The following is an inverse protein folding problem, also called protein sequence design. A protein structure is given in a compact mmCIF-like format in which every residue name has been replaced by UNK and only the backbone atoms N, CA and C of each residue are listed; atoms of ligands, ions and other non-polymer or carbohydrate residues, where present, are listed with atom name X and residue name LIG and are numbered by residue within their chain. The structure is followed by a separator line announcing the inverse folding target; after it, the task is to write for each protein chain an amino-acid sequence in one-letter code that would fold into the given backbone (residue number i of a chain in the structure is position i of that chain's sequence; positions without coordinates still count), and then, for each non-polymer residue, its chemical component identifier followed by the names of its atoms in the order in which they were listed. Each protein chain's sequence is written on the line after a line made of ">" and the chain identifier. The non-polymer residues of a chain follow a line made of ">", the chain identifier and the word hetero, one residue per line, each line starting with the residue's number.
data_IF_770411576544
#
_entry.id   IF_770411576544
#
_cell.length_a   1.000
_cell.length_b   1.000
_cell.length_c   1.000
_cell.angle_alpha   90.00
_cell.angle_beta   90.00
_cell.angle_gamma   90.00
#
_symmetry.space_group_name_H-M   'P 1'
#
loop_
_entity.id
_entity.type
_entity.pdbx_description
1 polymer ?
#
# COMPACT_ATOMS: atom_id res chain seq x y z
N UNK A 1 -32.53 34.31 -11.54
CA UNK A 1 -31.87 33.26 -12.51
C UNK A 1 -30.93 32.84 -10.78
N UNK A 2 -31.62 31.82 -10.39
CA UNK A 2 -30.89 31.19 -8.99
C UNK A 2 -30.92 30.14 -9.20
N UNK A 3 -31.04 29.02 -10.10
CA UNK A 3 -30.54 27.77 -10.43
C UNK A 3 -29.33 27.10 -10.72
N UNK A 4 -28.40 26.22 -9.73
CA UNK A 4 -26.82 25.87 -9.81
C UNK A 4 -26.54 25.53 -8.71
N UNK A 5 -26.45 25.30 -7.94
CA UNK A 5 -26.16 25.08 -6.13
C UNK A 5 -26.50 23.56 -5.66
N UNK A 6 -27.92 23.21 -5.87
CA UNK A 6 -28.57 21.97 -5.42
C UNK A 6 -27.77 20.75 -6.06
N UNK A 7 -28.22 21.01 -7.47
CA UNK A 7 -27.29 19.59 -8.07
C UNK A 7 -26.04 18.58 -7.71
N UNK A 8 -25.02 19.56 -7.65
CA UNK A 8 -23.82 19.28 -6.73
C UNK A 8 -24.11 18.74 -5.78
N UNK A 9 -24.70 19.05 -4.79
CA UNK A 9 -24.66 18.64 -3.51
C UNK A 9 -25.46 16.98 -3.03
N UNK A 10 -26.81 17.37 -4.16
CA UNK A 10 -27.60 16.22 -3.95
C UNK A 10 -27.18 14.82 -4.75
N UNK A 11 -25.92 14.52 -5.74
CA UNK A 11 -25.27 13.77 -6.13
C UNK A 11 -24.46 13.65 -5.29
N UNK A 12 -23.35 14.08 -4.77
CA UNK A 12 -22.63 13.91 -3.98
C UNK A 12 -23.18 13.04 -2.70
N UNK A 13 -24.50 13.70 -2.18
CA UNK A 13 -25.37 13.26 -0.96
C UNK A 13 -25.79 11.81 -1.67
N UNK A 14 -26.17 11.21 -2.76
CA UNK A 14 -26.67 10.00 -3.00
C UNK A 14 -25.94 9.04 -3.60
N UNK A 15 -24.38 9.11 -3.43
CA UNK A 15 -23.10 8.74 -4.02
C UNK A 15 -22.43 8.30 -2.34
N UNK A 16 -22.58 9.64 -1.45
CA UNK A 16 -22.23 8.86 -0.07
C UNK A 16 -22.88 7.97 0.64
N UNK A 17 -24.64 8.30 0.46
CA UNK A 17 -25.64 6.65 0.68
C UNK A 17 -24.98 5.48 0.70
N UNK A 18 -24.53 5.02 -0.81
CA UNK A 18 -24.11 3.90 -1.26
C UNK A 18 -22.65 3.82 -1.84
N UNK A 19 -21.88 3.99 -0.77
CA UNK A 19 -20.62 4.00 -0.67
C UNK A 19 -20.16 1.78 -0.82
N UNK A 20 -19.53 2.54 -2.26
CA UNK A 20 -18.53 0.89 -2.70
C UNK A 20 -17.55 0.81 -2.61
N UNK A 21 -16.53 -0.11 -1.76
CA UNK A 21 -15.07 -0.23 -1.67
C UNK A 21 -14.63 -0.21 -3.05
N UNK A 22 -13.28 0.22 -2.98
CA UNK A 22 -12.25 -0.26 -4.14
C UNK A 22 -12.20 -1.87 -4.66
N UNK A 23 -12.23 -2.26 -6.23
CA UNK A 23 -12.29 -3.76 -6.22
C UNK A 23 -10.97 -4.22 -5.82
N UNK A 24 -11.12 -5.78 -5.33
CA UNK A 24 -9.74 -6.68 -4.84
C UNK A 24 -9.02 -6.68 -5.71
N UNK A 25 -9.45 -6.95 -6.59
CA UNK A 25 -7.87 -7.24 -7.89
C UNK A 25 -8.46 -5.89 -9.07
N UNK A 26 -7.20 -5.48 -9.74
CA UNK A 26 -7.11 -4.27 -10.60
C UNK A 26 -7.48 -5.66 -11.79
N UNK A 27 -8.54 -5.40 -12.75
CA UNK A 27 -8.36 -6.89 -14.04
C UNK A 27 -7.92 -6.05 -14.82
N UNK A 28 -7.26 -6.53 -16.06
CA UNK A 28 -6.45 -5.81 -17.17
C UNK A 28 -7.98 -5.11 -18.32
N UNK A 29 -8.64 -5.78 -17.99
CA UNK A 29 -10.14 -5.27 -18.99
C UNK A 29 -10.49 -3.92 -18.71
N UNK A 30 -10.46 -3.29 -17.27
CA UNK A 30 -10.07 -1.63 -17.04
C UNK A 30 -9.36 -0.90 -17.34
N UNK A 31 -8.11 -1.66 -18.40
CA UNK A 31 -6.97 -1.31 -18.62
C UNK A 31 -7.01 -0.49 -19.74
N UNK A 32 -7.70 -0.61 -20.89
CA UNK A 32 -8.00 -0.25 -22.30
C UNK A 32 -9.31 0.78 -22.55
N UNK A 33 -9.95 0.91 -20.80
CA UNK A 33 -10.89 2.44 -21.21
C UNK A 33 -9.96 3.45 -20.92
N UNK A 34 -8.55 3.45 -19.83
CA UNK A 34 -8.33 4.63 -19.01
C UNK A 34 -6.94 5.08 -19.93
N UNK A 35 -7.14 4.47 -20.95
CA UNK A 35 -5.30 5.08 -21.61
C UNK A 35 -5.97 6.52 -22.45
N UNK A 36 -6.39 7.53 -21.04
CA UNK A 36 -6.45 8.79 -21.75
C UNK A 36 -5.96 9.73 -20.74
N UNK A 37 -4.50 10.01 -20.59
CA UNK A 37 -4.22 11.19 -19.39
C UNK A 37 -4.19 12.62 -20.17
N UNK A 38 -5.41 13.15 -20.75
CA UNK A 38 -5.07 14.53 -20.81
C UNK A 38 -5.51 15.26 -19.53
N UNK A 39 -4.38 16.13 -19.58
CA UNK A 39 -4.36 17.36 -18.05
C UNK A 39 -3.79 16.87 -16.61
N UNK A 40 -2.95 16.02 -16.63
CA UNK A 40 -2.17 15.99 -15.42
C UNK A 40 -3.12 15.19 -13.88
N UNK A 41 -4.19 15.05 -14.27
CA UNK A 41 -4.98 14.30 -13.04
C UNK A 41 -4.90 12.89 -13.28
N UNK A 42 -3.73 12.40 -12.96
CA UNK A 42 -3.32 10.97 -12.61
C UNK A 42 -4.47 10.01 -12.43
N UNK A 43 -5.25 8.98 -12.90
CA UNK A 43 -6.31 7.54 -12.64
C UNK A 43 -6.31 7.64 -10.82
N UNK A 44 -7.75 8.38 -10.71
CA UNK A 44 -8.36 8.11 -9.51
C UNK A 44 -9.04 6.99 -9.46
N UNK A 45 -9.07 5.73 -8.23
CA UNK A 45 -9.43 4.96 -8.67
C UNK A 45 -10.88 4.65 -8.44
N UNK A 46 -11.86 3.88 -8.69
CA UNK A 46 -13.04 4.18 -8.82
C UNK A 46 -13.45 3.79 -7.34
N UNK A 47 -14.20 4.90 -6.21
CA UNK A 47 -15.11 4.32 -4.92
C UNK A 47 -13.49 4.76 -4.10
N UNK A 48 -12.64 5.49 -4.25
CA UNK A 48 -11.97 6.21 -3.05
C UNK A 48 -11.60 7.80 -2.81
N UNK A 49 -12.53 7.97 -2.10
CA UNK A 49 -12.37 9.42 -1.77
C UNK A 49 -11.31 10.19 -1.69
N UNK A 50 -11.69 11.84 -2.47
CA UNK A 50 -10.27 12.41 -2.13
C UNK A 50 -9.69 12.73 -1.10
N UNK A 51 -10.06 13.15 0.17
CA UNK A 51 -9.48 12.76 1.60
C UNK A 51 -9.02 11.51 2.00
N UNK A 52 -8.74 10.78 0.74
CA UNK A 52 -8.11 9.51 0.86
C UNK A 52 -7.57 9.36 -0.01
N UNK A 53 -6.87 10.25 -1.00
CA UNK A 53 -6.42 10.24 -2.38
C UNK A 53 -4.26 9.93 -1.71
N UNK A 54 -4.07 9.05 -3.02
CA UNK A 54 -3.02 8.76 -2.91
C UNK A 54 -2.21 10.00 -2.54
N UNK A 55 -2.18 10.82 -2.97
CA UNK A 55 -1.60 12.52 -2.50
C UNK A 55 -1.59 12.50 -1.34
N UNK A 56 -2.67 12.39 -0.63
CA UNK A 56 -2.78 12.73 0.89
C UNK A 56 -1.95 11.71 1.79
N UNK A 57 -2.21 10.96 1.34
CA UNK A 57 -1.25 9.66 2.01
C UNK A 57 0.18 9.84 1.87
N UNK A 58 0.48 10.13 0.67
CA UNK A 58 2.41 10.15 0.84
C UNK A 58 2.94 11.69 1.44
N UNK A 59 1.62 13.07 0.66
CA UNK A 59 2.12 13.35 1.36
C UNK A 59 1.89 13.84 3.26
N UNK A 60 1.41 12.92 3.99
CA UNK A 60 1.64 12.67 5.40
C UNK A 60 0.09 13.60 5.71
N UNK A 61 -1.17 13.92 5.05
CA UNK A 61 -1.95 14.78 5.03
C UNK A 61 -3.16 14.14 5.48
N UNK A 62 -2.85 12.66 5.99
CA UNK A 62 -4.06 11.28 6.43
C UNK A 62 -3.66 11.07 8.02
N UNK A 63 -4.36 10.22 8.55
CA UNK A 63 -4.16 10.17 9.78
C UNK A 63 -4.32 8.57 10.06
N UNK A 64 -4.18 8.28 10.90
CA UNK A 64 -4.48 6.58 11.74
C UNK A 64 -5.76 5.56 11.66
N UNK A 65 -6.05 4.98 10.17
CA UNK A 65 -5.09 3.80 10.05
C UNK A 65 -4.45 3.93 8.28
N UNK A 66 -4.67 5.56 8.05
CA UNK A 66 -4.01 5.57 6.44
C UNK A 66 -2.66 6.61 6.82
N UNK A 67 -2.07 6.29 7.32
CA UNK A 67 -0.89 6.91 7.17
C UNK A 67 0.23 6.58 6.71
N UNK A 68 1.41 7.16 5.80
CA UNK A 68 2.47 6.62 4.86
C UNK A 68 3.11 5.52 5.47
N UNK A 69 3.48 5.39 6.97
CA UNK A 69 4.37 4.47 7.85
C UNK A 69 3.16 3.17 7.98
N UNK A 70 2.15 3.41 7.73
CA UNK A 70 1.20 2.11 8.10
C UNK A 70 0.83 1.56 6.17
N UNK A 71 1.39 2.64 5.35
CA UNK A 71 0.92 2.25 4.14
C UNK A 71 1.92 1.75 4.07
N UNK A 72 3.27 1.81 4.43
CA UNK A 72 4.59 1.18 4.30
C UNK A 72 4.55 -0.70 4.42
N UNK A 73 4.25 -0.42 5.96
CA UNK A 73 4.23 -1.23 6.83
C UNK A 73 3.05 -2.46 6.42
N UNK A 74 2.26 -2.29 5.72
CA UNK A 74 0.48 -2.80 5.27
C UNK A 74 1.49 -3.46 4.09
N UNK A 75 2.23 -3.25 3.32
CA UNK A 75 2.59 -3.68 1.72
C UNK A 75 4.12 -4.60 2.23
N UNK A 76 4.62 -4.33 3.26
CA UNK A 76 6.00 -4.90 3.26
C UNK A 76 5.11 -6.30 4.32
N UNK A 77 3.95 -6.37 5.13
CA UNK A 77 3.33 -7.50 5.80
C UNK A 77 2.39 -7.99 4.75
N UNK A 78 1.91 -7.60 3.80
CA UNK A 78 0.61 -8.19 3.25
C UNK A 78 1.00 -8.67 2.08
N UNK A 79 2.11 -9.34 1.73
CA UNK A 79 3.06 -9.98 0.30
C UNK A 79 2.86 -9.38 -0.79
N UNK A 80 2.89 -7.97 -0.19
CA UNK A 80 3.24 -6.65 -1.28
C UNK A 80 4.77 -6.38 -0.93
N UNK A 81 5.94 -6.48 -0.97
CA UNK A 81 7.11 -6.41 0.17
C UNK A 81 7.69 -5.72 -1.09
N UNK A 82 7.85 -6.00 -2.74
CA UNK A 82 8.22 -5.45 -4.03
C UNK A 82 7.46 -3.59 -4.03
N UNK A 83 6.50 -3.27 -3.73
CA UNK A 83 5.52 -2.47 -3.53
C UNK A 83 5.90 -1.29 -2.49
N UNK A 84 6.33 -1.88 -1.19
CA UNK A 84 6.96 -1.35 -0.05
C UNK A 84 7.90 -0.73 -0.35
N UNK A 85 8.99 -1.59 -1.49
CA UNK A 85 10.46 -0.85 -1.78
C UNK A 85 10.29 -0.09 -2.82
N UNK A 86 9.31 -0.17 -3.69
CA UNK A 86 9.03 0.89 -4.92
C UNK A 86 8.42 1.86 -3.90
N UNK A 87 8.08 2.23 -3.00
CA UNK A 87 7.07 3.54 -2.14
C UNK A 87 8.05 3.74 -1.86
N UNK A 88 9.16 3.34 -0.31
CA UNK A 88 10.46 4.00 -0.50
C UNK A 88 10.79 4.78 -1.51
N UNK A 89 11.48 4.12 -2.17
CA UNK A 89 11.89 4.74 -3.52
C UNK A 89 11.44 5.75 -4.15
N UNK A 90 9.85 5.68 -4.28
CA UNK A 90 8.95 7.01 -4.97
C UNK A 90 9.12 8.26 -3.73
N UNK A 91 9.21 7.94 -2.77
CA UNK A 91 9.30 9.04 -1.52
C UNK A 91 10.33 10.06 -1.46
N UNK A 92 11.64 8.88 -1.66
CA UNK A 92 12.95 9.10 -1.70
C UNK A 92 13.47 9.87 -3.01
N UNK A 93 12.98 9.76 -4.16
CA UNK A 93 12.84 10.32 -5.08
C UNK A 93 12.42 11.63 -4.88
N UNK A 94 11.39 11.76 -4.70
CA UNK A 94 10.52 12.85 -4.60
C UNK A 94 11.09 13.92 -3.62
N UNK A 95 11.92 13.18 -2.76
CA UNK A 95 12.55 14.13 -1.39
C UNK A 95 14.17 14.51 -2.26
N UNK A 96 14.26 13.71 -2.73
CA UNK A 96 15.75 13.90 -4.07
C UNK A 96 15.61 15.27 -4.80
N UNK A 97 14.50 15.02 -5.12
CA UNK A 97 14.40 16.05 -5.98
C UNK A 97 13.99 17.21 -5.89
N UNK A 98 13.54 17.45 -4.51
CA UNK A 98 13.23 18.73 -3.84
C UNK A 98 14.65 19.17 -3.04
N UNK A 99 15.63 18.47 -2.60
CA UNK A 99 16.64 18.51 -2.19
C UNK A 99 17.74 19.16 -3.46
N UNK A 100 17.54 18.66 -4.37
CA UNK A 100 17.93 19.02 -5.65
C UNK A 100 17.90 20.31 -6.10
N UNK A 101 16.40 20.81 -6.36
CA UNK A 101 16.06 22.02 -6.72
C UNK A 101 16.16 22.94 -5.24
N UNK A 102 16.23 23.11 -4.04
CA UNK A 102 16.43 23.73 -3.20
C UNK A 102 17.69 23.76 -2.70
N UNK A 103 18.13 23.11 -2.67
CA UNK A 103 19.51 22.68 -1.68
C UNK A 103 21.02 23.27 -2.78
N UNK A 104 20.78 23.03 -4.00
CA UNK A 104 21.37 23.13 -5.14
C UNK A 104 21.61 25.01 -5.68
N UNK A 105 22.38 25.43 -5.91
CA UNK A 105 22.88 26.32 -6.81
C UNK A 105 22.52 26.00 -8.29
N UNK A 106 22.09 27.49 -9.35
CA UNK A 106 22.05 27.15 -10.37
C UNK A 106 23.62 26.23 -11.39
N UNK A 107 24.70 26.87 -10.90
CA UNK A 107 26.24 26.70 -10.70
C UNK A 107 26.02 25.12 -11.04
N UNK A 108 25.94 24.67 -9.66
CA UNK A 108 25.62 23.13 -9.32
C UNK A 108 24.89 22.06 -10.03
N UNK A 109 23.68 22.48 -10.30
CA UNK A 109 22.59 22.24 -11.40
C UNK A 109 23.54 21.89 -12.49
N UNK A 110 23.80 22.88 -13.00
CA UNK A 110 24.40 23.22 -14.70
C UNK A 110 25.58 21.76 -14.49
N UNK A 111 25.94 21.39 -13.34
CA UNK A 111 27.14 20.06 -13.69
C UNK A 111 26.52 18.93 -14.07
N UNK A 112 25.17 18.65 -13.73
CA UNK A 112 24.40 17.52 -13.88
C UNK A 112 23.18 17.56 -15.01
N UNK A 113 23.63 17.39 -16.18
CA UNK A 113 22.49 17.81 -17.41
C UNK A 113 21.13 16.95 -17.67
N UNK A 114 19.90 17.13 -17.91
CA UNK A 114 19.05 16.48 -17.84
C UNK A 114 19.49 15.14 -18.35
N UNK A 115 19.18 13.96 -17.96
CA UNK A 115 19.08 12.78 -18.93
C UNK A 115 18.06 13.23 -20.18
N UNK A 116 19.03 13.29 -21.46
CA UNK A 116 17.72 12.74 -22.58
C UNK A 116 16.87 11.75 -22.65
N UNK A 117 15.42 12.02 -23.16
CA UNK A 117 14.52 10.87 -23.33
C UNK A 117 15.44 9.61 -24.22
N UNK A 118 15.62 8.52 -23.98
CA UNK A 118 16.35 7.99 -25.15
C UNK A 118 15.49 7.13 -26.15
N UNK A 119 14.29 8.01 -27.58
CA UNK A 119 14.01 8.08 -28.36
C UNK A 119 14.20 6.87 -28.36
N UNK A 120 13.53 5.65 -28.08
CA UNK A 120 14.34 4.05 -29.02
C UNK A 120 13.89 4.42 -31.10
N UNK A 121 14.73 3.86 -31.59
CA UNK A 121 14.74 3.73 -32.79
C UNK A 121 13.94 3.30 -33.42
N UNK A 122 12.57 3.73 -33.59
CA UNK A 122 11.63 3.01 -34.35
C UNK A 122 12.10 2.89 -35.47
N UNK A 123 11.93 1.35 -36.25
CA UNK A 123 12.07 0.51 -37.34
C UNK A 123 13.07 0.86 -38.54
N UNK A 124 14.21 0.61 -38.49
CA UNK A 124 14.95 -0.08 -39.82
C UNK A 124 14.28 -1.41 -39.84
N UNK A 125 13.83 -1.65 -41.08
CA UNK A 125 13.79 -3.06 -41.28
C UNK A 125 14.85 -3.16 -41.59
N UNK A 126 15.24 -4.75 -41.49
CA UNK A 126 16.50 -5.62 -41.32
C UNK A 126 16.14 -6.05 -43.07
N UNK A 127 17.05 -5.28 -44.35
CA UNK A 127 16.88 -6.30 -45.60
C UNK A 127 18.40 -6.34 -46.06
N UNK A 128 18.82 -7.20 -45.85
CA UNK A 128 19.69 -8.16 -46.81
C UNK A 128 21.10 -7.62 -47.38
N UNK A 129 22.03 -7.63 -47.24
CA UNK A 129 23.04 -8.38 -47.80
C UNK A 129 23.11 -8.45 -49.38
N UNK A 130 23.55 -7.23 -50.16
CA UNK A 130 23.80 -8.14 -51.71
C UNK A 130 25.06 -7.25 -52.05
N UNK A 131 26.32 -7.92 -52.88
CA UNK A 131 27.28 -7.64 -53.21
C UNK A 131 27.10 -6.63 -54.28
N UNK A 132 27.76 -5.60 -54.50
CA UNK A 132 28.15 -5.34 -56.15
C UNK A 132 29.48 -4.07 -56.13
N UNK A 133 29.76 -4.50 -56.80
CA UNK A 133 31.64 -3.91 -57.28
C UNK A 133 32.39 -2.26 -57.60
N UNK A 134 32.77 -1.36 -57.45
CA UNK A 134 33.82 -1.05 -58.25
C UNK A 134 33.55 0.28 -58.63
N UNK A 135 34.39 1.37 -57.81
CA UNK A 135 35.23 2.05 -59.01
C UNK A 135 35.98 3.45 -57.79
N UNK A 136 37.39 3.54 -58.05
CA UNK A 136 38.63 4.50 -57.84
C UNK A 136 38.20 5.95 -57.21
N UNK A 137 38.75 6.33 -56.11
CA UNK A 137 40.43 6.52 -56.30
C UNK A 137 40.18 8.63 -56.04
N UNK A 138 41.75 8.87 -55.41
CA UNK A 138 43.02 8.65 -55.11
C UNK A 138 42.99 8.90 -53.67
N UNK A 139 44.11 8.81 -53.23
CA UNK A 139 44.95 8.89 -51.94
C UNK A 139 45.97 10.32 -52.11
N UNK A 140 46.48 10.75 -50.84
CA UNK A 140 47.74 10.90 -49.97
C UNK A 140 47.40 12.04 -48.72
N UNK A 141 47.93 12.15 -47.86
CA UNK A 141 49.27 12.20 -47.20
C UNK A 141 49.26 11.65 -45.96
N UNK A 142 50.98 10.96 -45.80
CA UNK A 142 51.18 10.75 -44.29
C UNK A 142 52.03 11.78 -43.86
N UNK A 143 51.74 11.89 -42.07
CA UNK A 143 52.67 12.44 -41.43
C UNK A 143 52.75 11.56 -40.00
N UNK A 144 53.68 11.02 -40.04
CA UNK A 144 54.24 10.40 -38.39
C UNK A 144 54.35 11.87 -37.63
N UNK A 145 54.01 11.79 -36.65
CA UNK A 145 54.58 12.57 -35.66
C UNK A 145 54.87 11.74 -34.01
N UNK A 146 55.22 11.54 -33.52
CA UNK A 146 55.99 10.39 -32.24
C UNK A 146 55.59 11.64 -31.26
N UNK A 147 55.26 10.97 -29.92
CA UNK A 147 54.52 11.19 -28.94
C UNK A 147 54.90 10.12 -27.98
N UNK A 148 55.67 10.55 -26.92
CA UNK A 148 56.03 9.51 -25.47
C UNK A 148 55.20 9.28 -25.24
N UNK A 149 54.58 7.58 -25.21
CA UNK A 149 53.88 6.84 -24.47
C UNK A 149 54.42 7.03 -22.63
N UNK A 150 53.87 7.85 -22.13
CA UNK A 150 54.15 7.51 -20.64
C UNK A 150 52.88 6.58 -20.15
N UNK A 151 53.51 5.51 -19.78
CA UNK A 151 53.32 4.30 -19.00
C UNK A 151 52.38 4.71 -17.81
N UNK A 152 51.60 5.06 -17.24
CA UNK A 152 50.91 5.27 -15.85
C UNK A 152 50.51 3.38 -15.47
N UNK A 153 50.80 3.12 -14.45
CA UNK A 153 51.05 1.84 -13.91
C UNK A 153 49.66 1.17 -14.02
N UNK A 154 49.32 0.24 -14.41
CA UNK A 154 48.29 -0.72 -14.17
C UNK A 154 48.11 -0.52 -12.84
N UNK A 155 47.08 -0.54 -11.94
CA UNK A 155 46.23 -0.52 -10.48
C UNK A 155 45.99 0.60 -10.12
N UNK A 156 45.93 1.89 -10.51
CA UNK A 156 45.41 2.90 -10.10
C UNK A 156 43.46 2.87 -10.33
N UNK A 157 42.58 1.86 -10.29
CA UNK A 157 41.46 2.27 -10.55
C UNK A 157 40.73 3.40 -10.06
N UNK A 158 40.71 4.96 -10.63
CA UNK A 158 40.54 6.20 -10.54
C UNK A 158 39.52 5.74 -10.55
N UNK A 159 38.47 5.90 -9.17
CA UNK A 159 37.39 6.54 -9.25
C UNK A 159 36.57 7.56 -10.16
N UNK A 160 35.90 7.56 -11.03
CA UNK A 160 35.79 9.06 -11.78
C UNK A 160 35.30 9.93 -10.86
N UNK A 161 36.03 10.60 -11.09
CA UNK A 161 35.86 12.41 -9.46
C UNK A 161 34.81 12.94 -10.57
N UNK A 162 33.61 12.59 -10.34
CA UNK A 162 32.54 13.39 -10.91
C UNK A 162 32.38 14.23 -9.91
N UNK A 163 32.25 15.55 -10.20
CA UNK A 163 31.86 17.01 -9.54
C UNK A 163 30.49 17.32 -9.61
N UNK A 164 29.48 15.96 -10.04
CA UNK A 164 28.02 16.54 -9.59
C UNK A 164 27.71 16.30 -8.16
N UNK A 165 26.93 16.81 -8.20
CA UNK A 165 26.26 16.91 -6.46
C UNK A 165 25.32 15.80 -6.40
N UNK A 166 25.58 15.23 -5.00
CA UNK A 166 24.84 13.79 -4.83
C UNK A 166 25.16 12.93 -5.68
N UNK A 167 26.34 13.18 -5.86
CA UNK A 167 27.19 11.19 -6.82
C UNK A 167 26.90 9.72 -5.78
N UNK A 168 27.55 10.09 -4.40
CA UNK A 168 26.92 8.85 -3.52
C UNK A 168 26.32 8.35 -3.29
N UNK A 169 25.26 9.66 -3.03
CA UNK A 169 24.00 8.98 -2.61
C UNK A 169 23.36 7.82 -4.01
N UNK A 170 23.58 8.85 -5.18
CA UNK A 170 22.60 8.06 -6.18
C UNK A 170 23.42 7.06 -6.35
N UNK A 171 25.15 6.74 -6.38
CA UNK A 171 25.67 5.39 -6.66
C UNK A 171 25.27 4.35 -5.53
N UNK A 172 24.79 5.02 -4.30
CA UNK A 172 24.39 3.91 -3.11
C UNK A 172 22.63 3.54 -3.87
N UNK A 173 21.72 4.33 -4.09
CA UNK A 173 20.46 4.44 -4.06
C UNK A 173 20.74 3.33 -5.45
N UNK A 174 21.11 3.66 -6.10
CA UNK A 174 21.40 2.55 -7.65
C UNK A 174 21.99 1.04 -7.35
N UNK A 175 22.73 1.18 -6.53
CA UNK A 175 23.26 -0.55 -6.08
C UNK A 175 21.90 -1.10 -5.14
N UNK A 176 21.75 -0.03 -4.56
CA UNK A 176 20.20 -0.63 -4.06
C UNK A 176 19.24 -1.69 -4.32
N UNK A 177 18.64 -0.54 -5.60
CA UNK A 177 17.23 -0.56 -6.23
C UNK A 177 17.53 -1.46 -7.80
N UNK A 178 18.85 -0.86 -8.47
CA UNK A 178 18.65 -1.18 -9.66
C UNK A 178 19.76 -1.81 -10.01
N UNK A 179 20.13 -2.11 -10.00
CA UNK A 179 21.68 -3.01 -9.85
C UNK A 179 21.00 -4.64 -10.42
N UNK A 180 21.90 -5.62 -11.44
CA UNK A 180 21.11 -6.91 -11.35
C UNK A 180 21.31 -7.64 -9.85
N UNK A 181 20.50 -8.38 -9.19
CA UNK A 181 20.40 -9.01 -7.78
C UNK A 181 20.29 -7.81 -6.64
N UNK A 182 19.85 -6.26 -6.93
CA UNK A 182 19.71 -5.63 -5.98
C UNK A 182 18.43 -6.12 -4.88
N UNK A 183 19.48 -6.12 -3.58
CA UNK A 183 18.45 -6.77 -2.46
C UNK A 183 17.29 -6.04 -2.40
N UNK A 184 17.19 -4.92 -2.81
CA UNK A 184 15.87 -4.84 -2.94
C UNK A 184 15.30 -4.74 -4.45
N UNK A 185 14.09 -4.85 -3.98
CA UNK A 185 13.52 -5.69 -5.66
C UNK A 185 11.96 -4.49 -5.68
N UNK A 186 12.64 -3.61 -7.29
CA UNK A 186 11.56 -2.70 -8.08
C UNK A 186 10.47 -3.31 -8.88
N UNK A 187 9.04 -3.23 -8.80
CA UNK A 187 8.14 -3.67 -10.10
C UNK A 187 8.78 -2.94 -10.70
N UNK A 188 9.71 -3.05 -11.58
CA UNK A 188 9.64 -2.53 -13.41
C UNK A 188 10.49 -3.54 -13.71
N UNK A 189 10.38 -3.29 -15.65
CA UNK A 189 11.34 -4.36 -16.67
C UNK A 189 12.53 -4.26 -16.14
N UNK A 190 13.43 -4.96 -16.72
CA UNK A 190 14.36 -4.87 -16.76
C UNK A 190 14.78 -4.07 -17.80
N UNK A 191 14.42 -3.66 -18.73
CA UNK A 191 14.53 -2.80 -19.81
C UNK A 191 14.42 -1.16 -19.15
N UNK A 192 13.53 -0.62 -18.30
CA UNK A 192 13.03 0.15 -17.68
C UNK A 192 14.08 0.57 -17.31
N UNK A 193 14.57 -0.44 -15.73
CA UNK A 193 15.79 -0.73 -15.06
C UNK A 193 17.27 -0.39 -15.66
N UNK A 194 17.29 -0.94 -16.95
CA UNK A 194 18.65 -0.83 -17.90
C UNK A 194 19.41 0.47 -18.22
N UNK A 195 17.82 1.77 -18.79
CA UNK A 195 17.81 2.89 -19.01
C UNK A 195 18.13 3.83 -17.93
N UNK A 196 17.08 3.58 -16.47
CA UNK A 196 17.34 4.49 -15.75
C UNK A 196 18.93 4.54 -15.01
N UNK A 197 19.42 2.93 -15.00
CA UNK A 197 20.86 3.12 -14.77
C UNK A 197 21.88 3.78 -15.63
N UNK A 198 21.60 3.34 -17.07
CA UNK A 198 22.22 4.09 -18.42
C UNK A 198 22.16 5.70 -17.74
N UNK A 199 21.33 6.26 -17.77
CA UNK A 199 20.99 7.73 -17.28
C UNK A 199 21.88 7.88 -16.11
N UNK A 200 21.48 7.35 -14.78
CA UNK A 200 22.28 7.74 -13.39
C UNK A 200 23.84 7.54 -13.68
N UNK A 201 24.48 6.53 -14.86
CA UNK A 201 25.64 6.68 -14.83
C UNK A 201 26.57 8.45 -15.84
N UNK A 202 25.66 9.03 -15.98
CA UNK A 202 26.41 10.45 -16.74
C UNK A 202 25.59 11.10 -16.04
N UNK A 203 24.39 11.54 -14.74
CA UNK A 203 23.98 12.42 -14.70
C UNK A 203 23.39 11.86 -13.08
N UNK A 204 23.60 13.10 -12.11
CA UNK A 204 23.04 12.86 -11.19
C UNK A 204 21.38 13.81 -10.79
N UNK A 205 20.92 14.44 -12.19
CA UNK A 205 19.61 14.82 -12.41
C UNK A 205 18.40 13.99 -12.35
N UNK A 206 17.59 14.93 -11.18
CA UNK A 206 16.03 13.90 -11.16
C UNK A 206 15.17 13.44 -12.44
N UNK A 207 15.44 14.11 -13.45
CA UNK A 207 15.22 13.76 -14.88
C UNK A 207 15.56 12.10 -15.24
N UNK A 208 16.56 11.48 -14.79
CA UNK A 208 16.99 10.31 -14.91
C UNK A 208 16.26 9.32 -14.34
N UNK A 209 15.39 9.82 -13.36
CA UNK A 209 14.05 8.58 -12.74
C UNK A 209 13.16 8.66 -13.28
N UNK A 210 12.79 9.60 -13.98
CA UNK A 210 11.20 10.07 -14.90
C UNK A 210 10.52 8.59 -15.48
N UNK A 211 11.01 7.94 -16.41
CA UNK A 211 10.41 6.70 -16.91
C UNK A 211 9.86 5.88 -15.40
N UNK A 212 11.01 5.71 -14.93
CA UNK A 212 10.92 5.09 -13.38
C UNK A 212 9.94 5.06 -12.73
N UNK A 213 10.08 6.41 -12.38
CA UNK A 213 8.71 6.94 -11.57
C UNK A 213 7.42 7.27 -12.11
N UNK A 214 7.11 6.93 -13.34
CA UNK A 214 5.85 7.14 -13.80
C UNK A 214 5.44 5.66 -13.67
N UNK A 215 6.07 4.73 -14.09
CA UNK A 215 6.07 3.42 -14.11
C UNK A 215 5.38 2.71 -12.43
N UNK A 216 6.58 3.09 -11.61
CA UNK A 216 6.16 3.13 -10.04
C UNK A 216 5.12 3.89 -9.56
N UNK A 217 4.84 4.88 -9.89
CA UNK A 217 3.59 5.78 -9.36
C UNK A 217 2.23 4.70 -9.81
N UNK A 218 2.67 4.86 -11.25
CA UNK A 218 0.94 3.80 -11.87
C UNK A 218 1.02 2.42 -11.40
N UNK A 219 2.00 1.96 -10.89
CA UNK A 219 1.45 0.63 -9.80
C UNK A 219 1.54 0.55 -8.99
N UNK A 220 2.13 1.98 -8.12
CA UNK A 220 1.12 2.00 -6.70
C UNK A 220 -0.39 2.92 -6.50
N UNK A 221 -0.74 3.52 -7.63
CA UNK A 221 -1.93 4.28 -7.10
C UNK A 221 -3.06 3.00 -8.13
N UNK A 222 -2.94 2.27 -8.49
CA UNK A 222 -3.26 1.40 -9.25
C UNK A 222 -3.64 0.05 -8.06
N UNK A 223 -2.40 -0.56 -7.82
CA UNK A 223 -2.76 -1.78 -7.24
C UNK A 223 -2.39 -1.82 -5.65
N UNK A 224 -1.06 -0.79 -5.58
CA UNK A 224 -1.10 -0.76 -3.36
C UNK A 224 -1.84 -0.41 -3.04
N UNK A 225 -2.19 1.14 -3.58
CA UNK A 225 -2.91 2.14 -2.86
C UNK A 225 -4.76 1.59 -2.53
N UNK A 226 -5.50 1.29 -3.81
CA UNK A 226 -6.75 0.79 -3.47
C UNK A 226 -6.65 -0.37 -2.19
N UNK A 227 -5.57 -1.41 -2.70
CA UNK A 227 -5.31 -2.37 -1.76
C UNK A 227 -4.98 -2.12 -0.39
N UNK A 228 -4.63 -0.95 0.12
CA UNK A 228 -4.45 -0.34 1.63
C UNK A 228 -5.53 0.40 1.73
N UNK A 229 -6.15 0.97 1.06
CA UNK A 229 -7.31 2.04 1.67
C UNK A 229 -8.47 0.79 1.56
N UNK A 230 -8.79 -0.24 0.89
CA UNK A 230 -9.57 -1.54 1.06
C UNK A 230 -8.74 -1.91 3.03
N UNK A 231 -7.83 -2.50 2.80
CA UNK A 231 -7.41 -2.70 4.25
C UNK A 231 -7.81 -1.68 5.42
N UNK A 232 -7.44 -0.72 5.18
CA UNK A 232 -7.35 -0.07 5.89
C UNK A 232 -9.08 0.85 6.64
N UNK A 233 -9.91 0.50 5.57
CA UNK A 233 -11.18 0.53 5.98
C UNK A 233 -11.92 -0.94 6.60
N UNK A 234 -11.22 -1.58 6.53
CA UNK A 234 -11.73 -2.62 7.43
C UNK A 234 -11.00 -2.36 8.68
N UNK A 235 -12.27 -3.18 10.02
CA UNK A 235 -12.09 -2.54 11.16
C UNK A 235 -11.79 -4.24 12.17
N UNK A 236 -11.91 -4.96 11.73
CA UNK A 236 -11.52 -6.40 12.38
C UNK A 236 -10.93 -7.77 11.37
N UNK A 237 -10.17 -8.41 12.23
CA UNK A 237 -9.47 -9.36 11.42
C UNK A 237 -10.00 -10.52 10.80
N UNK A 238 -9.68 -11.06 10.26
CA UNK A 238 -10.34 -12.12 9.44
C UNK A 238 -10.98 -13.63 10.15
N UNK A 239 -10.08 -13.23 11.28
CA UNK A 239 -11.16 -14.36 12.61
C UNK A 239 -12.22 -13.91 13.23
N UNK A 240 -11.61 -12.65 13.31
CA UNK A 240 -13.30 -12.28 14.58
C UNK A 240 -14.21 -11.87 13.25
N UNK A 241 -13.92 -12.02 12.01
CA UNK A 241 -15.18 -11.79 10.91
C UNK A 241 -15.99 -13.07 10.52
N UNK A 242 -14.77 -13.77 11.26
CA UNK A 242 -15.54 -15.55 10.94
C UNK A 242 -16.30 -16.03 12.06
N UNK A 243 -15.67 -15.33 13.30
CA UNK A 243 -16.61 -15.66 14.81
C UNK A 243 -17.70 -15.15 14.38
N UNK A 244 -17.87 -13.69 14.07
CA UNK A 244 -19.07 -13.20 13.56
C UNK A 244 -19.90 -13.56 13.15
N UNK A 245 -19.55 -14.17 11.60
CA UNK A 245 -20.31 -14.50 10.83
C UNK A 245 -21.09 -15.72 11.01
N UNK A 246 -20.21 -16.88 12.22
CA UNK A 246 -21.11 -18.16 12.24
C UNK A 246 -22.20 -17.82 13.96
N UNK A 247 -21.64 -16.54 14.64
CA UNK A 247 -22.68 -16.07 15.35
C UNK A 247 -24.07 -15.80 14.89
N UNK A 248 -23.62 -14.78 13.42
CA UNK A 248 -24.68 -13.89 12.75
C UNK A 248 -25.57 -15.65 12.21
N UNK A 249 -25.12 -16.56 11.40
CA UNK A 249 -25.73 -17.85 11.03
C UNK A 249 -26.54 -18.16 11.89
N UNK A 250 -25.96 -18.49 13.01
CA UNK A 250 -26.66 -19.14 13.83
C UNK A 250 -27.83 -18.36 14.68
N UNK A 251 -28.31 -16.99 15.17
CA UNK A 251 -29.04 -16.24 15.03
C UNK A 251 -30.20 -16.47 13.99
N UNK A 252 -29.80 -16.08 12.62
CA UNK A 252 -30.60 -16.35 11.39
C UNK A 252 -31.03 -17.63 11.61
N UNK A 253 -30.57 -19.27 11.79
CA UNK A 253 -31.09 -20.46 12.10
C UNK A 253 -32.25 -20.64 13.50
N UNK A 254 -32.12 -20.23 14.23
CA UNK A 254 -32.68 -20.19 15.72
C UNK A 254 -34.04 -19.26 15.21
N UNK A 255 -33.97 -18.12 14.75
CA UNK A 255 -35.05 -17.48 14.22
C UNK A 255 -35.57 -17.88 13.28
N UNK A 256 -35.69 -18.11 11.68
CA UNK A 256 -36.11 -19.09 11.08
C UNK A 256 -37.06 -20.33 12.14
N UNK A 257 -36.24 -21.23 12.63
CA UNK A 257 -36.70 -22.26 13.51
C UNK A 257 -38.02 -21.84 14.64
N UNK A 258 -37.71 -20.42 15.36
CA UNK A 258 -38.96 -19.96 15.88
C UNK A 258 -40.24 -19.33 15.12
N UNK A 259 -39.54 -18.49 14.32
CA UNK A 259 -40.56 -18.19 13.63
C UNK A 259 -41.69 -19.78 13.02
N UNK A 260 -41.23 -21.03 12.30
CA UNK A 260 -41.48 -22.11 11.99
C UNK A 260 -42.27 -22.64 13.19
N UNK A 261 -41.98 -22.67 14.19
CA UNK A 261 -43.18 -23.33 15.38
C UNK A 261 -43.75 -22.12 15.95
N UNK A 262 -43.54 -20.85 15.77
CA UNK A 262 -44.75 -20.09 15.96
C UNK A 262 -45.56 -20.29 14.98
N UNK A 263 -45.39 -20.79 13.85
CA UNK A 263 -46.66 -20.45 12.61
C UNK A 263 -47.18 -21.71 12.88
N UNK A 264 -46.78 -23.09 13.16
CA UNK A 264 -47.74 -24.49 13.38
C UNK A 264 -48.23 -24.21 14.53
N UNK A 265 -48.36 -23.37 15.58
CA UNK A 265 -48.65 -23.25 17.05
C UNK A 265 -50.12 -22.61 16.84
N UNK A 266 -51.24 -22.68 17.72
CA UNK A 266 -51.72 -21.71 17.97
C UNK A 266 -51.91 -20.48 18.06
N UNK A 267 -51.00 -20.05 18.86
CA UNK A 267 -50.30 -18.92 18.93
C UNK A 267 -50.74 -17.97 18.39
N UNK A 268 -51.42 -16.52 18.53
CA UNK A 268 -51.75 -15.27 17.75
C UNK A 268 -50.19 -14.86 17.09
N UNK A 269 -50.98 -14.90 15.75
CA UNK A 269 -49.68 -14.39 14.45
C UNK A 269 -48.91 -13.29 15.20
N UNK A 270 -48.69 -12.59 15.46
CA UNK A 270 -48.55 -11.29 16.21
C UNK A 270 -47.27 -11.87 16.96
N UNK A 271 -47.29 -12.67 17.91
CA UNK A 271 -45.62 -12.71 18.16
C UNK A 271 -44.80 -13.18 17.47
N UNK A 272 -45.26 -13.43 16.37
CA UNK A 272 -44.41 -13.70 14.58
C UNK A 272 -42.96 -12.74 14.82
N UNK A 273 -43.62 -11.07 15.27
CA UNK A 273 -43.03 -10.21 15.03
C UNK A 273 -41.87 -9.87 16.23
N UNK A 274 -41.89 -10.70 17.21
CA UNK A 274 -40.73 -11.06 18.24
C UNK A 274 -39.71 -11.63 17.34
N UNK A 275 -39.29 -12.31 16.77
CA UNK A 275 -38.48 -12.89 15.73
C UNK A 275 -37.55 -11.61 14.92
N UNK A 276 -38.29 -10.91 14.67
CA UNK A 276 -37.51 -9.75 13.68
C UNK A 276 -36.27 -9.06 14.73
N UNK A 277 -36.40 -9.00 15.82
CA UNK A 277 -35.14 -8.93 16.46
C UNK A 277 -33.97 -10.00 16.88
N UNK A 278 -34.05 -11.22 16.39
CA UNK A 278 -32.96 -12.24 15.97
C UNK A 278 -32.42 -12.15 14.36
N UNK A 279 -33.62 -12.18 13.87
CA UNK A 279 -33.33 -12.32 12.03
C UNK A 279 -32.68 -10.64 11.72
N UNK A 280 -33.28 -9.92 12.24
CA UNK A 280 -32.69 -8.63 11.66
C UNK A 280 -30.97 -8.63 12.51
N UNK A 281 -30.82 -8.59 13.43
CA UNK A 281 -28.69 -8.49 13.97
C UNK A 281 -27.87 -9.56 13.35
N UNK A 282 -29.01 -11.05 13.16
CA UNK A 282 -28.34 -11.99 12.12
C UNK A 282 -27.99 -11.84 11.06
N UNK A 283 -28.80 -10.99 10.11
CA UNK A 283 -28.81 -10.91 8.54
C UNK A 283 -27.45 -9.21 8.89
N UNK A 284 -27.74 -8.64 9.73
CA UNK A 284 -26.70 -7.04 9.94
C UNK A 284 -25.55 -7.79 9.87
N UNK A 285 -24.96 -8.80 11.00
CA UNK A 285 -23.60 -9.10 11.75
C UNK A 285 -22.95 -9.59 10.01
N UNK A 286 -23.78 -10.75 9.26
CA UNK A 286 -23.39 -11.47 8.35
C UNK A 286 -23.00 -10.75 7.09
N UNK A 287 -23.90 -9.51 7.01
CA UNK A 287 -23.79 -8.29 5.68
C UNK A 287 -22.13 -7.26 6.47
N UNK A 288 -22.43 -7.08 7.54
CA UNK A 288 -21.45 -6.22 7.98
C UNK A 288 -19.76 -7.60 7.83
N UNK A 289 -19.98 -8.36 8.19
CA UNK A 289 -18.72 -9.26 8.28
C UNK A 289 -18.43 -9.58 6.84
N UNK A 290 -19.47 -9.50 5.76
CA UNK A 290 -18.23 -9.57 4.28
C UNK A 290 -18.00 -8.36 3.84
N UNK A 291 -18.13 -7.08 4.40
CA UNK A 291 -17.77 -6.19 4.48
C UNK A 291 -16.39 -5.49 4.91
N UNK A 292 -15.82 -6.93 5.61
CA UNK A 292 -14.75 -6.32 6.90
C UNK A 292 -14.98 -5.37 7.83
N UNK A 293 -15.95 -5.30 8.71
CA UNK A 293 -16.64 -4.76 9.48
C UNK A 293 -17.32 -5.45 10.24
N UNK A 294 -16.95 -5.18 11.55
CA UNK A 294 -17.58 -5.80 13.08
C UNK A 294 -18.23 -4.48 13.89
N UNK A 295 -19.66 -4.81 13.48
CA UNK A 295 -20.26 -3.53 14.09
C UNK A 295 -19.86 -2.70 15.39
N UNK A 296 -19.58 -4.05 16.51
CA UNK A 296 -19.28 -3.94 17.90
C UNK A 296 -17.63 -2.83 18.01
N UNK A 297 -17.35 -3.01 17.41
CA UNK A 297 -15.49 -2.48 17.65
C UNK A 297 -16.09 -0.98 17.02
N UNK A 298 -17.22 -0.38 15.95
CA UNK A 298 -17.89 0.50 15.67
C UNK A 298 -18.65 1.37 17.04
N UNK A 299 -19.45 0.82 17.34
CA UNK A 299 -20.10 0.66 18.59
C UNK A 299 -19.73 1.24 19.83
N UNK A 300 -18.47 0.44 20.21
CA UNK A 300 -17.82 0.89 21.26
C UNK A 300 -16.81 1.84 21.50
N UNK A 301 -16.85 2.49 20.34
CA UNK A 301 -15.88 3.50 20.08
C UNK A 301 -14.85 3.84 18.96
N UNK A 302 -15.26 3.47 18.10
CA UNK A 302 -14.99 3.63 16.71
C UNK A 302 -13.36 2.87 16.23
N UNK A 303 -13.31 1.80 17.04
CA UNK A 303 -11.75 0.89 16.68
C UNK A 303 -11.52 0.04 15.90
N UNK A 304 -10.46 -0.43 15.69
CA UNK A 304 -10.03 -1.48 14.80
C UNK A 304 -8.97 -2.46 15.42
N UNK A 305 -9.01 -4.08 15.47
CA UNK A 305 -8.25 -4.58 16.00
C UNK A 305 -7.10 -4.23 14.70
N UNK A 306 -5.77 -4.41 16.13
CA UNK A 306 -4.45 -4.79 15.37
C UNK A 306 -4.13 -5.70 14.71
N UNK A 307 -3.10 -5.44 13.45
CA UNK A 307 -2.82 -6.65 12.66
C UNK A 307 -1.81 -7.57 13.51
N UNK A 308 -1.46 -8.95 13.32
CA UNK A 308 -0.62 -9.34 13.88
C UNK A 308 0.64 -9.22 13.93
N UNK A 309 1.47 -8.38 12.84
CA UNK A 309 2.56 -7.33 12.94
C UNK A 309 2.37 -6.33 13.70
N UNK A 310 1.37 -5.35 14.11
CA UNK A 310 1.51 -4.52 14.79
C UNK A 310 1.37 -4.93 16.51
N UNK A 311 0.37 -6.08 16.91
CA UNK A 311 0.65 -6.62 17.80
C UNK A 311 1.96 -7.20 18.36
N UNK A 312 2.58 -7.43 17.32
CA UNK A 312 4.24 -7.65 17.38
C UNK A 312 5.13 -6.62 17.92
N UNK A 313 5.02 -5.57 17.29
CA UNK A 313 5.82 -4.28 17.18
C UNK A 313 5.00 -3.54 18.69
N UNK A 314 4.00 -3.93 19.37
CA UNK A 314 3.43 -3.54 20.53
C UNK A 314 4.29 -4.45 22.04
N UNK A 315 4.02 -5.53 21.74
CA UNK A 315 4.44 -6.64 22.72
C UNK A 315 6.47 -6.47 23.01
N UNK A 316 7.20 -6.30 21.54
CA UNK A 316 7.88 -6.56 21.44
C UNK A 316 8.90 -4.66 22.44
N UNK A 317 8.38 -3.52 21.82
CA UNK A 317 8.30 -2.46 22.77
C UNK A 317 8.39 -2.64 24.27
N UNK A 318 6.71 -3.61 24.65
CA UNK A 318 6.63 -3.83 26.18
C UNK A 318 7.95 -4.52 26.61
N UNK A 319 8.14 -5.45 26.30
CA UNK A 319 9.63 -6.63 26.59
C UNK A 319 10.64 -5.73 26.87
N UNK A 320 11.03 -4.81 26.00
CA UNK A 320 12.05 -3.95 25.89
C UNK A 320 12.12 -2.74 26.75
N UNK A 321 11.32 -2.30 27.19
CA UNK A 321 11.24 -1.39 28.17
C UNK A 321 10.97 -1.82 29.52
N UNK A 322 10.22 -3.55 29.64
CA UNK A 322 10.60 -4.08 30.85
C UNK A 322 11.96 -4.52 31.12
N UNK A 323 12.89 -5.00 30.19
CA UNK A 323 14.43 -5.02 30.46
C UNK A 323 15.15 -3.51 30.50
N UNK A 324 14.85 -2.24 29.84
CA UNK A 324 15.30 -1.52 30.23
C UNK A 324 14.79 -0.80 31.66
N UNK A 325 13.79 -1.12 32.69
CA UNK A 325 13.63 -0.80 33.34
C UNK A 325 14.39 -1.96 34.59
N UNK A 326 14.47 -3.11 34.21
CA UNK A 326 14.90 -4.10 34.94
C UNK A 326 16.86 -3.84 35.32
N UNK A 327 17.22 -3.23 33.94
CA UNK A 327 18.56 -2.85 34.09
C UNK A 327 19.19 -1.49 34.40
N UNK A 328 18.10 -0.75 34.82
CA UNK A 328 18.16 0.46 35.43
C UNK A 328 18.18 0.54 36.83
N UNK A 329 17.88 -0.79 37.38
CA UNK A 329 18.18 -0.98 38.82
C UNK A 329 19.68 -1.91 39.31
N UNK A 330 20.63 -1.89 38.32
CA UNK A 330 22.21 -2.40 38.53
C UNK A 330 23.25 -1.31 37.62
N UNK A 331 22.30 -0.11 37.61
CA UNK A 331 23.30 0.76 36.28
C UNK A 331 23.84 1.86 37.22
N UNK A 332 24.12 1.73 38.28
CA UNK A 332 25.64 2.72 39.10
C UNK A 332 26.94 2.45 39.27
N UNK A 333 27.67 1.85 38.01
CA UNK A 333 29.18 1.64 38.04
C UNK A 333 29.00 1.07 36.35
N UNK A 334 29.97 2.20 35.27
CA UNK A 334 30.66 1.84 34.58
C UNK A 334 30.79 3.30 33.72
N UNK A 335 30.83 4.50 33.86
CA UNK A 335 31.12 5.29 32.45
C UNK A 335 32.86 5.03 31.94
N UNK A 336 33.02 5.19 30.96
CA UNK A 336 34.26 4.83 30.23
C UNK A 336 34.83 3.94 28.96
N UNK A 337 34.60 4.67 28.05
CA UNK A 337 35.45 4.01 26.68
C UNK A 337 34.95 3.18 25.56
N UNK A 338 34.94 3.55 24.30
CA UNK A 338 35.48 4.52 23.41
C UNK A 338 34.82 4.21 22.39
N UNK A 339 35.19 5.70 21.61
CA UNK A 339 34.46 6.38 20.21
C UNK A 339 35.42 5.17 19.49
N UNK A 340 34.23 4.05 18.94
CA UNK A 340 34.36 3.30 17.74
C UNK A 340 34.12 4.12 16.39
N UNK A 341 35.13 4.35 15.68
CA UNK A 341 35.14 4.86 14.49
C UNK A 341 34.17 4.03 13.91
N UNK A 342 33.29 4.55 13.41
CA UNK A 342 32.17 3.80 12.83
C UNK A 342 32.50 4.17 11.43
N UNK A 343 32.77 3.02 10.41
CA UNK A 343 33.11 3.17 8.53
C UNK A 343 31.71 3.08 8.55
N UNK A 344 30.57 4.52 7.76
CA UNK A 344 29.61 4.40 7.43
C UNK A 344 29.08 3.21 6.09
N UNK A 345 30.00 2.58 5.23
CA UNK A 345 29.52 1.30 4.96
C UNK A 345 29.30 0.13 5.39
N UNK A 346 29.92 -0.09 6.62
CA UNK A 346 29.37 -1.15 7.63
C UNK A 346 28.24 -0.74 8.38
N UNK A 347 27.99 0.18 8.74
CA UNK A 347 26.42 0.95 9.09
C UNK A 347 25.33 0.65 8.26
N UNK A 348 25.92 0.40 6.88
CA UNK A 348 24.93 0.20 5.79
C UNK A 348 24.46 -1.49 5.89
N UNK A 349 25.41 -2.11 6.07
CA UNK A 349 25.31 -3.59 5.91
C UNK A 349 24.68 -3.98 7.06
N UNK A 350 24.91 -3.68 8.07
CA UNK A 350 24.68 -3.70 9.57
C UNK A 350 23.06 -3.71 9.50
N UNK A 351 22.55 -2.42 9.04
CA UNK A 351 21.19 -1.81 9.19
C UNK A 351 20.34 -2.76 8.09
N UNK A 352 21.18 -3.07 7.15
CA UNK A 352 20.16 -3.80 6.37
C UNK A 352 20.00 -5.36 6.49
N UNK A 353 21.08 -5.74 7.54
CA UNK A 353 21.31 -7.25 8.28
C UNK A 353 19.78 -7.25 9.34
N UNK A 354 19.92 -6.10 10.17
CA UNK A 354 19.36 -5.77 11.17
C UNK A 354 17.62 -5.48 10.87
N UNK A 355 17.41 -5.08 9.69
CA UNK A 355 16.69 -4.73 8.97
C UNK A 355 15.45 -6.10 8.80
N UNK A 356 16.43 -6.66 7.59
CA UNK A 356 16.06 -8.20 7.28
C UNK A 356 15.82 -9.44 8.27
N UNK A 357 16.56 -9.16 9.88
CA UNK A 357 16.13 -10.21 10.75
C UNK A 357 15.32 -10.07 11.42
N UNK A 358 14.87 -8.42 11.84
CA UNK A 358 13.35 -8.20 12.45
C UNK A 358 12.35 -8.48 11.21
N UNK A 359 12.31 -8.26 9.78
CA UNK A 359 10.98 -9.16 9.38
C UNK A 359 10.61 -10.28 9.48
N UNK A 360 12.22 -11.14 9.50
CA UNK A 360 11.85 -12.60 9.67
C UNK A 360 11.54 -12.89 11.21
N UNK A 361 11.89 -12.16 11.77
CA UNK A 361 11.45 -12.16 13.36
C UNK A 361 9.39 -11.85 13.32
N UNK A 362 9.32 -10.92 12.32
CA UNK A 362 7.95 -10.69 12.71
C UNK A 362 7.18 -11.85 11.87
N UNK A 363 7.51 -12.52 10.54
CA UNK A 363 7.05 -13.41 10.08
C UNK A 363 6.72 -14.79 10.63
N UNK A 364 7.85 -15.06 11.71
CA UNK A 364 8.19 -16.13 12.90
C UNK A 364 6.92 -15.54 13.83
N UNK A 365 6.81 -14.54 14.50
CA UNK A 365 5.74 -14.25 15.08
C UNK A 365 4.30 -14.55 14.76
N UNK A 366 3.99 -13.87 13.39
CA UNK A 366 2.55 -14.53 12.80
C UNK A 366 2.27 -15.25 12.60
N UNK A 367 3.48 -16.50 12.39
CA UNK A 367 3.02 -18.19 12.23
C UNK A 367 2.74 -18.42 14.01
N UNK A 368 3.10 -17.90 14.88
CA UNK A 368 3.03 -18.12 15.94
C UNK A 368 1.49 -17.66 16.45
N UNK A 369 1.38 -16.15 16.08
CA UNK A 369 0.03 -15.74 16.30
C UNK A 369 -1.42 -16.62 15.59
N UNK A 370 -0.95 -17.36 14.62
CA UNK A 370 -2.17 -17.95 14.19
C UNK A 370 -2.30 -19.35 14.71
N UNK A 371 -1.25 -19.69 15.85
CA UNK A 371 -1.57 -20.75 16.36
C UNK A 371 -2.25 -20.65 17.60
N UNK A 372 -2.36 -19.22 18.49
CA UNK A 372 -3.47 -18.78 19.38
C UNK A 372 -5.10 -19.11 19.22
N UNK A 373 -5.35 -19.69 20.26
CA UNK A 373 -6.63 -19.90 20.44
C UNK A 373 -7.60 -18.61 19.79
N UNK A 374 -8.74 -19.15 19.13
CA UNK A 374 -9.72 -18.55 18.35
C UNK A 374 -10.21 -17.51 19.05
N UNK A 375 -10.70 -17.33 20.28
CA UNK A 375 -11.20 -16.27 21.59
C UNK A 375 -10.19 -15.42 21.87
N UNK A 376 -8.83 -15.41 22.05
CA UNK A 376 -8.10 -14.47 22.18
C UNK A 376 -7.51 -13.90 21.15
N UNK A 377 -7.43 -14.32 20.01
CA UNK A 377 -7.80 -13.66 18.29
C UNK A 377 -8.77 -12.77 18.18
N UNK A 378 -10.38 -12.88 18.45
CA UNK A 378 -11.20 -12.52 18.51
C UNK A 378 -11.02 -11.11 19.34
N UNK A 379 -10.97 -11.65 20.58
CA UNK A 379 -10.67 -10.20 21.99
C UNK A 379 -9.39 -9.76 21.66
N UNK A 380 -8.41 -9.74 20.33
CA UNK A 380 -7.19 -9.08 20.56
C UNK A 380 -7.24 -7.33 20.80
N UNK A 381 -6.17 -6.96 21.18
CA UNK A 381 -6.09 -5.03 21.51
C UNK A 381 -6.94 -4.60 20.20
N UNK A 382 -7.77 -3.59 20.63
CA UNK A 382 -7.90 -2.53 19.53
C UNK A 382 -7.73 -1.39 19.78
N UNK A 383 -7.21 -0.30 18.66
CA UNK A 383 -6.87 0.97 18.83
C UNK A 383 -8.11 1.47 18.14
N UNK A 384 -8.25 2.54 18.64
CA UNK A 384 -9.10 4.18 18.15
C UNK A 384 -8.56 4.14 16.36
N UNK A 385 -9.18 4.06 15.54
CA UNK A 385 -9.54 5.13 14.38
C UNK A 385 -9.55 6.68 14.36
N UNK A 386 -8.37 7.01 13.98
CA UNK A 386 -8.14 8.39 14.27
C UNK A 386 -8.96 9.37 13.10
N UNK A 387 -8.66 8.75 11.80
CA UNK A 387 -9.01 9.24 10.29
C UNK A 387 -10.43 9.07 10.18
N UNK A 388 -11.29 10.86 10.13
CA UNK A 388 -12.67 11.60 10.40
C UNK A 388 -13.05 10.64 8.80
N UNK A 389 -12.44 10.38 8.07
CA UNK A 389 -13.27 10.00 6.57
C UNK A 389 -13.10 8.44 6.34
N UNK A 390 -12.23 7.66 7.27
CA UNK A 390 -12.30 6.18 7.20
C UNK A 390 -13.54 6.12 8.29
N UNK A 391 -13.47 6.87 9.30
CA UNK A 391 -15.03 6.87 10.85
C UNK A 391 -16.25 6.81 9.58
N UNK A 392 -16.39 7.87 9.05
CA UNK A 392 -17.54 7.97 7.67
C UNK A 392 -17.68 7.13 7.12
N UNK A 393 -17.03 6.53 6.20
CA UNK A 393 -16.70 5.41 5.83
C UNK A 393 -17.07 4.59 6.26
N UNK A 394 -16.92 4.45 7.35
CA UNK A 394 -16.78 2.43 8.01
C UNK A 394 -18.64 3.13 8.20
N UNK A 395 -19.34 4.11 8.85
CA UNK A 395 -20.45 4.42 9.95
C UNK A 395 -21.22 4.18 8.20
N UNK A 396 -21.13 4.87 7.03
CA UNK A 396 -22.11 4.89 6.10
C UNK A 396 -22.51 3.29 5.43
N UNK A 397 -21.38 2.69 5.22
CA UNK A 397 -21.32 1.12 5.00
C UNK A 397 -22.45 0.47 6.01
N UNK A 398 -21.81 0.46 7.39
CA UNK A 398 -22.88 -0.08 7.92
C UNK A 398 -24.34 0.60 8.05
N UNK A 399 -24.56 1.52 8.25
CA UNK A 399 -26.05 2.17 7.91
C UNK A 399 -26.64 1.34 6.56
N UNK A 400 -25.83 1.74 5.64
CA UNK A 400 -25.88 0.72 4.38
C UNK A 400 -26.55 -0.60 4.78
N UNK A 401 -26.16 -1.28 5.16
CA UNK A 401 -26.46 -2.71 5.61
C UNK A 401 -27.30 -2.99 6.89
N UNK A 402 -27.40 -2.24 7.65
CA UNK A 402 -28.42 -2.21 8.43
C UNK A 402 -29.84 -1.90 7.71
N UNK A 403 -29.80 -1.03 6.86
CA UNK A 403 -31.04 -0.32 6.60
C UNK A 403 -31.37 -2.03 4.95
N UNK A 404 -30.51 -2.48 4.46
CA UNK A 404 -30.86 -3.51 3.74
C UNK A 404 -30.68 -4.75 4.40
N UNK A 405 -30.45 -5.00 5.39
CA UNK A 405 -30.64 -6.31 6.63
C UNK A 405 -32.01 -6.17 7.12
N UNK A 406 -32.47 -4.44 7.61
CA UNK A 406 -34.20 -4.43 7.88
C UNK A 406 -34.55 -4.66 6.94
N UNK A 407 -34.56 -4.25 5.75
CA UNK A 407 -35.78 -4.51 4.67
C UNK A 407 -35.62 -5.78 3.98
N UNK A 408 -34.49 -6.98 4.12
CA UNK A 408 -35.07 -8.68 4.05
C UNK A 408 -35.98 -8.99 5.27
N UNK A 409 -35.05 -8.52 6.21
CA UNK A 409 -36.03 -9.24 7.86
C UNK A 409 -37.14 -8.79 7.77
N UNK A 410 -37.92 -7.78 7.13
CA UNK A 410 -38.92 -7.19 7.29
C UNK A 410 -40.19 -7.79 6.02
N UNK A 411 -39.35 -8.35 5.03
CA UNK A 411 -39.93 -8.97 3.92
C UNK A 411 -40.25 -10.53 4.69
N UNK A 412 -39.45 -11.38 5.12
CA UNK A 412 -39.30 -12.47 5.64
C UNK A 412 -40.28 -12.47 6.62
N UNK A 413 -40.40 -11.46 7.81
CA UNK A 413 -41.38 -11.59 8.74
C UNK A 413 -43.34 -11.02 8.12
N UNK A 414 -43.29 -10.42 6.86
CA UNK A 414 -44.76 -9.99 6.24
C UNK A 414 -45.18 -11.62 5.98
N UNK A 415 -44.54 -12.22 5.03
CA UNK A 415 -44.82 -13.44 4.56
C UNK A 415 -45.08 -14.47 5.65
N UNK A 416 -44.47 -14.68 7.01
CA UNK A 416 -44.55 -15.59 7.97
C UNK A 416 -46.14 -15.00 8.44
N UNK A 417 -46.21 -13.47 8.62
CA UNK A 417 -47.68 -13.35 9.22
C UNK A 417 -49.00 -13.04 8.61
N UNK A 418 -48.45 -13.04 7.27
CA UNK A 418 -49.12 -13.66 6.17
C UNK A 418 -49.99 -14.76 5.99
N UNK A 419 -49.10 -16.48 7.16
CA UNK A 419 -49.61 -17.34 6.52
C UNK A 419 -50.85 -17.61 7.64
N UNK A 420 -51.45 -18.15 7.26
CA UNK A 420 -52.66 -18.72 8.80
C UNK A 420 -51.80 -19.04 10.00
N UNK A 421 -52.66 -19.49 11.10
CA UNK A 421 -52.19 -19.97 12.17
C UNK A 421 -52.33 -21.12 11.87
N UNK A 422 -51.16 -22.25 12.42
CA UNK A 422 -51.27 -23.63 12.44
C UNK A 422 -52.02 -24.20 13.64
N UNK A 423 -52.52 -26.02 12.93
CA UNK A 423 -53.30 -26.16 14.36
C UNK A 423 -52.88 -27.54 15.01
N UNK A 424 -51.15 -27.34 14.52
CA UNK A 424 -50.63 -28.84 14.89
C UNK A 424 -50.34 -28.81 16.29
N UNK A 425 -49.94 -28.03 16.82
CA UNK A 425 -49.49 -28.01 18.87
C UNK A 425 -50.33 -26.80 19.49
#
# INVERSE_FOLDING_TARGET
>A
MTEGSGGWRSVKRSRDLFYRRPPSTYSKKSLDSSFSCEDGLCLQSEGIPLNLSFERVINGHTSAPCTIDEFNKYLRFSNMSEHADALQFYVWVRGYTKRFDTDLSSTEKALSPPCAPTLRPTGLPAQSASQTSLQDAPSNSSSNTDLPNMTFGKDVVLEPFTIQPFRAEIDRISSLYLTPNSPLTLPLSPAEKATTLDCLRRTTHPTAFSSAMISLEYSLRTTAHPSFIRYSLSNATRTRLSFISVVGFVLIILSIFTLIILTLSHVSRWYRLLTFFFLFPGLNMIANARRGLCLLLVVLGMARNLSPWEVYAVEDRESLDLRRSATMSDQQSRDGKDAIEVNVLDLSGEMDRKHNEEETRVRWFVKEYDNRPVLSRVFERRVPVRDTEVRRLQLSMITQNAAIASGLAAIVEIIFIALPQGHFF
#
